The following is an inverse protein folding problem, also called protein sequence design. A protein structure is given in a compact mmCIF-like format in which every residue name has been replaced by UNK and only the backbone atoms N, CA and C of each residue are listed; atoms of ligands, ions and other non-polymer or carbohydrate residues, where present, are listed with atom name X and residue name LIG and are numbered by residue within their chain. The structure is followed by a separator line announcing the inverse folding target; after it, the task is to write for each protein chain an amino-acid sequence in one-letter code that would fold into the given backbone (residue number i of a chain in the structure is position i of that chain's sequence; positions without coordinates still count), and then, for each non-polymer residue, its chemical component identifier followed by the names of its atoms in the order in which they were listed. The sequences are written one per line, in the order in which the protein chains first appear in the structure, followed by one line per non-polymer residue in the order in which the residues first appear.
data_IF_941481531432
#
_entry.id   IF_941481531432
#
_cell.length_a   1.000
_cell.length_b   1.000
_cell.length_c   1.000
_cell.angle_alpha   90.00
_cell.angle_beta   90.00
_cell.angle_gamma   90.00
#
_symmetry.space_group_name_H-M   'P 1'
#
loop_
_entity.id
_entity.type
_entity.pdbx_description
1 polymer ?
#
# COMPACT_ATOMS: atom_id res chain seq x y z
N UNK A 1 -44.34 -56.24 57.81
CA UNK A 1 -45.60 -56.64 56.79
C UNK A 1 -45.21 -55.85 55.52
N UNK A 2 -44.94 -56.35 54.39
CA UNK A 2 -44.33 -55.79 53.19
C UNK A 2 -42.97 -55.45 52.88
N UNK A 3 -42.30 -56.54 52.22
CA UNK A 3 -42.89 -57.31 50.95
C UNK A 3 -41.06 -57.17 49.99
N UNK A 4 -40.76 -57.74 50.02
CA UNK A 4 -39.04 -58.36 49.21
C UNK A 4 -39.80 -58.30 47.44
N UNK A 5 -38.50 -58.14 47.19
CA UNK A 5 -38.19 -58.27 45.32
C UNK A 5 -37.75 -57.61 44.64
N UNK A 6 -36.07 -57.84 44.39
CA UNK A 6 -35.55 -58.24 43.04
C UNK A 6 -35.69 -57.72 41.71
N UNK A 7 -34.59 -57.00 40.95
CA UNK A 7 -33.27 -57.69 40.65
C UNK A 7 -33.17 -56.95 39.25
N UNK A 8 -31.76 -56.86 39.59
CA UNK A 8 -30.87 -56.91 37.79
C UNK A 8 -31.17 -56.27 36.68
N UNK A 9 -29.97 -55.44 36.48
CA UNK A 9 -29.57 -55.50 34.77
C UNK A 9 -28.49 -54.42 35.25
N UNK A 10 -27.27 -55.18 34.32
CA UNK A 10 -25.73 -54.82 34.15
C UNK A 10 -26.04 -54.37 32.69
N UNK A 11 -24.77 -53.47 32.04
CA UNK A 11 -24.35 -53.10 31.36
C UNK A 11 -25.20 -52.59 29.84
N UNK A 12 -24.48 -51.26 29.70
CA UNK A 12 -24.39 -50.94 28.20
C UNK A 12 -23.49 -49.33 28.49
N UNK A 13 -22.28 -49.52 28.04
CA UNK A 13 -21.03 -48.66 28.30
C UNK A 13 -21.48 -47.01 26.99
N UNK A 14 -20.43 -46.15 27.37
CA UNK A 14 -20.94 -44.65 26.72
C UNK A 14 -20.62 -44.68 25.76
N UNK A 15 -21.40 -44.84 24.58
CA UNK A 15 -20.83 -44.47 23.04
C UNK A 15 -21.49 -43.14 22.76
N UNK A 16 -20.57 -42.62 22.24
CA UNK A 16 -21.26 -41.25 21.70
C UNK A 16 -20.57 -39.51 22.34
N UNK A 17 -19.09 -39.57 22.70
CA UNK A 17 -18.20 -38.39 21.85
C UNK A 17 -17.87 -38.51 20.65
N UNK A 18 -17.70 -36.89 20.07
CA UNK A 18 -17.60 -36.82 19.07
C UNK A 18 -19.05 -36.47 17.90
N UNK A 19 -19.76 -35.46 18.64
CA UNK A 19 -20.15 -34.17 17.50
C UNK A 19 -19.17 -33.11 18.24
N UNK A 20 -17.91 -33.12 17.56
CA UNK A 20 -16.84 -31.90 17.76
C UNK A 20 -17.96 -30.69 16.90
N UNK A 21 -18.61 -30.22 17.33
CA UNK A 21 -19.31 -28.68 16.90
C UNK A 21 -18.22 -28.02 16.40
N UNK A 22 -18.29 -28.03 14.85
CA UNK A 22 -17.34 -26.81 14.10
C UNK A 22 -17.50 -25.98 15.16
N UNK A 23 -16.18 -25.32 15.27
CA UNK A 23 -16.27 -24.14 16.09
C UNK A 23 -17.46 -23.16 15.21
N UNK A 24 -18.20 -23.13 15.35
CA UNK A 24 -19.11 -21.81 15.09
C UNK A 24 -18.23 -20.27 15.00
N UNK A 25 -17.86 -19.42 13.84
CA UNK A 25 -17.09 -19.06 13.63
C UNK A 25 -17.66 -17.86 15.08
N UNK A 26 -16.74 -17.38 15.52
CA UNK A 26 -17.09 -16.82 16.73
C UNK A 26 -17.30 -15.30 16.00
N UNK A 27 -18.44 -14.98 16.41
CA UNK A 27 -18.86 -12.96 15.77
C UNK A 27 -17.38 -12.08 16.41
N UNK A 28 -16.83 -11.43 15.48
CA UNK A 28 -15.98 -10.79 16.18
C UNK A 28 -16.61 -9.80 17.25
N UNK A 29 -16.24 -9.18 17.77
CA UNK A 29 -16.01 -8.49 19.03
C UNK A 29 -16.89 -7.26 18.05
N UNK A 30 -18.22 -7.03 18.79
CA UNK A 30 -18.49 -5.57 18.35
C UNK A 30 -17.45 -4.19 18.90
N UNK A 31 -17.07 -3.18 17.87
CA UNK A 31 -16.81 -2.53 18.15
C UNK A 31 -17.00 -1.28 19.21
N UNK A 32 -16.92 -0.85 20.27
CA UNK A 32 -17.82 0.35 20.82
C UNK A 32 -17.92 1.95 19.99
N UNK A 33 -19.33 2.19 19.96
CA UNK A 33 -19.48 3.38 19.21
C UNK A 33 -18.62 4.61 20.04
N UNK A 34 -17.76 5.37 18.86
CA UNK A 34 -17.32 6.48 20.34
C UNK A 34 -15.63 6.61 20.02
N UNK A 35 -15.03 4.95 20.11
CA UNK A 35 -13.39 5.34 20.10
C UNK A 35 -12.70 4.94 18.78
N UNK A 36 -11.43 5.58 19.04
CA UNK A 36 -10.50 5.34 17.14
C UNK A 36 -10.54 4.22 17.34
N UNK A 37 -10.38 3.98 15.47
CA UNK A 37 -10.22 2.72 14.87
C UNK A 37 -8.76 2.34 14.58
N UNK A 38 -8.16 1.09 14.72
CA UNK A 38 -6.93 0.50 14.23
C UNK A 38 -6.83 -0.37 13.97
N UNK A 39 -6.45 -1.13 13.20
CA UNK A 39 -5.46 -0.67 12.04
C UNK A 39 -6.07 -0.79 10.22
N UNK A 40 -5.51 -0.65 8.93
CA UNK A 40 -5.22 -1.02 8.04
C UNK A 40 -3.86 -1.84 8.38
N UNK A 41 -4.15 -3.32 8.44
CA UNK A 41 -3.30 -4.22 8.17
C UNK A 41 -2.28 -4.58 7.44
N UNK A 42 -1.89 -3.17 6.31
CA UNK A 42 -1.46 -3.67 5.19
C UNK A 42 0.31 -4.09 5.78
N UNK A 43 0.42 -5.29 5.58
CA UNK A 43 1.87 -5.95 6.01
C UNK A 43 2.59 -5.72 4.48
N UNK A 44 3.68 -4.89 5.13
CA UNK A 44 4.74 -4.64 4.05
C UNK A 44 5.65 -6.42 4.21
N UNK A 45 5.17 -7.16 2.94
CA UNK A 45 5.73 -8.18 2.42
C UNK A 45 6.76 -7.44 1.14
N UNK A 46 7.91 -7.12 1.85
CA UNK A 46 9.18 -6.33 0.53
C UNK A 46 9.91 -7.39 -0.56
N UNK A 47 8.47 -8.69 -0.96
CA UNK A 47 8.69 -9.34 -1.67
C UNK A 47 7.96 -8.68 -2.91
N UNK A 48 7.24 -7.90 -2.86
CA UNK A 48 6.24 -7.69 -4.25
C UNK A 48 5.89 -6.00 -4.31
N UNK A 49 7.24 -5.53 -4.38
CA UNK A 49 7.55 -3.99 -5.41
C UNK A 49 7.83 -4.31 -6.91
N UNK A 50 6.69 -4.74 -7.78
CA UNK A 50 6.67 -4.77 -8.93
C UNK A 50 6.93 -3.56 -9.72
N UNK A 51 8.22 -2.87 -9.24
CA UNK A 51 9.07 -2.33 -10.65
C UNK A 51 9.87 -3.25 -11.79
N UNK A 52 9.75 -2.90 -12.83
CA UNK A 52 10.76 -3.85 -13.90
C UNK A 52 11.86 -3.95 -13.58
N UNK A 53 12.27 -2.60 -12.22
CA UNK A 53 13.93 -2.45 -12.10
C UNK A 53 14.09 -3.28 -10.79
N UNK A 54 14.91 -4.47 -10.72
CA UNK A 54 14.72 -4.84 -9.14
C UNK A 54 15.77 -3.75 -8.32
N UNK A 55 16.04 -3.05 -8.22
CA UNK A 55 16.68 -1.95 -7.75
C UNK A 55 16.28 -1.36 -7.10
N UNK A 56 16.45 -0.70 -5.67
CA UNK A 56 16.18 0.60 -4.53
C UNK A 56 15.97 1.52 -5.03
N UNK A 57 16.85 1.56 -6.38
CA UNK A 57 16.95 3.29 -6.71
C UNK A 57 17.15 2.73 -8.48
N UNK A 58 16.10 3.43 -8.78
CA UNK A 58 16.18 3.35 -10.46
C UNK A 58 17.06 3.92 -11.35
N UNK A 59 17.99 3.54 -11.77
CA UNK A 59 18.92 4.52 -13.10
C UNK A 59 18.10 5.15 -14.44
N UNK A 60 18.11 6.54 -14.53
CA UNK A 60 17.29 7.19 -15.79
C UNK A 60 18.96 7.46 -16.50
N UNK A 61 18.94 7.08 -17.72
CA UNK A 61 19.79 7.74 -18.22
C UNK A 61 19.07 9.61 -18.75
N UNK A 62 20.48 10.27 -18.34
CA UNK A 62 20.62 11.56 -18.90
C UNK A 62 20.45 11.85 -20.43
N UNK A 63 19.79 12.89 -20.34
CA UNK A 63 20.08 13.54 -21.68
C UNK A 63 19.67 13.11 -23.09
N UNK A 64 17.94 12.35 -22.67
CA UNK A 64 17.69 11.52 -23.94
C UNK A 64 17.05 12.18 -24.83
N UNK A 65 16.82 12.13 -26.14
CA UNK A 65 16.15 12.78 -27.11
C UNK A 65 14.46 12.37 -26.66
N UNK A 66 14.22 11.48 -26.66
CA UNK A 66 12.70 10.90 -25.76
C UNK A 66 12.90 10.87 -24.12
N UNK A 67 11.81 11.92 -23.77
CA UNK A 67 12.13 11.39 -22.49
C UNK A 67 11.41 9.89 -21.82
N UNK A 68 12.45 9.53 -20.82
CA UNK A 68 11.85 8.07 -20.09
C UNK A 68 10.72 8.40 -19.28
N UNK A 69 9.94 7.06 -19.50
CA UNK A 69 8.72 6.65 -18.88
C UNK A 69 8.89 5.67 -17.71
N UNK A 70 8.30 5.90 -17.04
CA UNK A 70 8.84 4.76 -15.60
C UNK A 70 7.30 4.55 -15.00
N UNK A 71 6.46 3.14 -15.15
CA UNK A 71 5.16 2.56 -15.04
C UNK A 71 5.70 2.25 -13.40
N UNK A 72 4.95 2.54 -12.47
CA UNK A 72 4.97 1.94 -11.00
C UNK A 72 3.65 1.28 -10.31
N UNK A 73 3.76 0.83 -9.71
CA UNK A 73 2.63 -0.25 -9.32
C UNK A 73 2.95 -0.73 -7.89
N UNK A 74 2.66 -0.79 -7.31
CA UNK A 74 2.45 -1.79 -5.90
C UNK A 74 1.78 -2.74 -5.30
N UNK A 75 1.45 -4.21 -5.20
CA UNK A 75 1.03 -4.71 -4.54
C UNK A 75 0.82 -4.34 -2.91
N UNK A 76 -0.48 -4.09 -2.38
CA UNK A 76 -0.73 -4.20 -1.21
C UNK A 76 -1.50 -5.26 -0.40
N UNK A 77 -0.72 -5.46 0.53
CA UNK A 77 -1.13 -6.58 1.85
C UNK A 77 -2.06 -6.43 2.62
N UNK A 78 -3.79 -5.89 1.92
CA UNK A 78 -4.50 -5.90 2.98
C UNK A 78 -5.17 -6.66 3.93
N UNK A 79 -5.00 -6.97 5.14
CA UNK A 79 -5.37 -8.12 6.15
C UNK A 79 -6.89 -7.78 6.41
N UNK A 80 -7.33 -6.42 5.88
CA UNK A 80 -9.07 -6.28 6.29
C UNK A 80 -9.14 -5.25 5.04
N UNK A 81 -9.86 -6.53 4.56
CA UNK A 81 -10.74 -5.82 3.18
C UNK A 81 -11.92 -5.05 2.98
N UNK A 82 -12.29 -5.48 4.58
CA UNK A 82 -13.80 -4.52 4.78
C UNK A 82 -13.96 -2.80 4.78
N UNK A 83 -12.88 -2.21 4.84
CA UNK A 83 -12.87 -1.07 4.17
C UNK A 83 -12.11 -0.36 2.72
N UNK A 84 -12.28 0.39 2.27
CA UNK A 84 -11.55 0.66 0.99
C UNK A 84 -10.56 1.29 1.98
N UNK A 85 -9.56 1.23 1.06
CA UNK A 85 -8.17 1.83 1.33
C UNK A 85 -7.91 3.22 0.11
N UNK A 86 -7.36 4.02 0.56
CA UNK A 86 -6.94 5.27 0.03
C UNK A 86 -5.33 4.99 -0.60
N UNK A 87 -4.83 4.84 -1.58
CA UNK A 87 -3.58 5.43 -2.42
C UNK A 87 -3.45 6.29 -3.06
N UNK A 88 -2.08 7.22 -2.75
CA UNK A 88 -1.91 8.76 -3.24
C UNK A 88 -0.27 8.74 -3.54
N UNK A 89 -0.01 9.19 -4.83
CA UNK A 89 1.45 9.53 -5.53
C UNK A 89 1.38 10.73 -5.34
N UNK A 90 3.03 10.92 -5.12
CA UNK A 90 3.50 12.21 -4.45
C UNK A 90 5.12 11.81 -4.78
N UNK A 91 5.81 13.04 -5.63
CA UNK A 91 6.84 13.33 -6.47
C UNK A 91 7.32 14.53 -5.92
N UNK A 92 8.73 14.51 -5.26
CA UNK A 92 9.74 14.93 -4.16
C UNK A 92 9.05 15.73 -3.60
N UNK A 93 8.31 14.80 -2.37
CA UNK A 93 7.29 15.39 -1.47
C UNK A 93 8.59 15.70 -0.09
N UNK A 94 9.02 16.85 0.08
CA UNK A 94 9.29 17.71 1.03
C UNK A 94 8.88 19.13 1.74
N UNK A 95 8.63 18.41 2.93
CA UNK A 95 8.00 19.12 3.54
C UNK A 95 8.59 20.75 4.20
N UNK A 96 9.95 20.68 3.78
CA UNK A 96 11.02 21.78 3.84
C UNK A 96 10.74 22.91 2.66
N UNK A 97 10.66 22.10 1.37
CA UNK A 97 10.10 23.06 -0.23
C UNK A 97 8.84 23.40 -0.01
N UNK A 98 8.05 23.74 0.90
CA UNK A 98 6.43 24.50 0.76
C UNK A 98 6.19 25.12 -0.47
N UNK A 99 5.14 25.41 -0.91
CA UNK A 99 3.93 23.95 -1.59
C UNK A 99 4.23 23.45 -2.93
N UNK A 100 5.69 22.78 -3.35
CA UNK A 100 5.31 22.27 -4.41
C UNK A 100 4.34 20.88 -4.57
N UNK A 101 3.86 20.38 -3.28
CA UNK A 101 3.46 19.06 -3.87
C UNK A 101 1.87 19.14 -3.97
N UNK A 102 1.32 19.33 -4.55
CA UNK A 102 0.12 18.76 -5.22
C UNK A 102 0.39 17.28 -5.67
N UNK A 103 -0.32 17.03 -4.90
CA UNK A 103 -0.25 14.93 -5.07
C UNK A 103 -0.44 15.06 -6.62
N UNK A 104 0.06 14.15 -7.45
CA UNK A 104 -0.43 13.53 -8.59
C UNK A 104 -0.82 12.26 -8.93
N UNK A 105 -1.98 12.77 -8.24
CA UNK A 105 -2.97 11.35 -7.98
C UNK A 105 -3.93 11.09 -9.02
N UNK A 106 -4.36 9.66 -9.72
CA UNK A 106 -5.84 9.72 -9.39
C UNK A 106 -5.74 8.53 -7.90
N UNK A 107 -6.62 9.23 -7.71
CA UNK A 107 -6.84 8.32 -5.73
C UNK A 107 -7.56 6.66 -6.20
N UNK A 108 -6.53 5.46 -5.58
CA UNK A 108 -6.85 4.51 -5.94
C UNK A 108 -7.92 4.20 -4.93
N UNK A 109 -9.12 4.11 -4.84
CA UNK A 109 -10.16 3.38 -4.23
C UNK A 109 -10.01 2.04 -4.19
N UNK A 110 -9.59 1.23 -3.78
CA UNK A 110 -9.29 -0.16 -4.10
C UNK A 110 -10.72 -0.63 -2.92
N UNK A 111 -11.77 -1.17 -3.94
CA UNK A 111 -13.25 -1.30 -3.29
C UNK A 111 -13.41 -2.37 -1.82
N UNK A 112 -13.88 -2.35 -1.25
CA UNK A 112 -14.04 -3.66 0.09
C UNK A 112 -14.39 -4.65 -0.64
N UNK A 113 -14.27 -6.08 -0.16
CA UNK A 113 -14.73 -7.08 -0.18
C UNK A 113 -14.42 -8.19 -1.56
N UNK A 114 -12.97 -7.94 -1.67
CA UNK A 114 -12.01 -9.01 -2.43
C UNK A 114 -11.82 -9.99 -1.19
N UNK A 115 -12.44 -11.47 -1.57
CA UNK A 115 -11.67 -12.45 -0.99
C UNK A 115 -10.09 -12.18 -1.23
N UNK A 116 -9.54 -11.27 -1.73
CA UNK A 116 -8.01 -11.58 -1.64
C UNK A 116 -7.73 -10.38 -0.77
N UNK A 117 -6.20 -10.56 0.16
CA UNK A 117 -5.51 -9.92 1.28
C UNK A 117 -4.43 -9.22 0.00
N UNK A 118 -4.43 -9.60 -1.23
CA UNK A 118 -3.45 -8.52 -1.84
C UNK A 118 -4.58 -7.81 -3.01
N UNK A 119 -3.84 -6.46 -2.66
CA UNK A 119 -4.57 -5.22 -3.72
C UNK A 119 -3.42 -4.52 -4.29
N UNK A 120 -3.87 -4.56 -5.33
CA UNK A 120 -2.80 -3.77 -6.76
C UNK A 120 -3.56 -2.74 -7.12
N UNK A 121 -2.36 -1.35 -6.87
CA UNK A 121 -2.38 -0.38 -7.16
C UNK A 121 -2.58 -0.37 -8.69
N UNK A 122 -3.45 1.07 -9.27
CA UNK A 122 -3.51 1.49 -10.52
C UNK A 122 -1.94 1.87 -11.08
N UNK A 123 -1.61 1.97 -12.33
CA UNK A 123 -0.44 2.12 -13.01
C UNK A 123 -0.61 3.82 -12.57
N UNK A 124 0.89 4.06 -12.20
CA UNK A 124 1.24 5.72 -12.09
C UNK A 124 2.51 5.77 -13.19
N UNK A 125 2.55 6.32 -13.60
CA UNK A 125 3.84 6.90 -15.29
C UNK A 125 4.24 8.46 -14.34
N UNK A 126 5.23 7.71 -14.16
CA UNK A 126 6.41 8.95 -13.68
C UNK A 126 7.10 9.31 -15.11
N UNK A 127 7.62 10.49 -15.40
CA UNK A 127 8.09 11.08 -16.54
C UNK A 127 9.14 11.81 -15.53
N UNK A 128 10.42 11.12 -15.30
CA UNK A 128 11.28 11.67 -14.36
C UNK A 128 11.89 13.19 -14.95
N UNK A 129 11.93 13.89 -16.43
CA UNK A 129 12.49 14.61 -17.01
C UNK A 129 11.33 16.12 -16.85
N UNK A 130 9.91 15.83 -16.56
CA UNK A 130 9.04 16.35 -16.01
C UNK A 130 8.86 17.01 -14.94
N UNK A 131 9.38 16.65 -14.05
CA UNK A 131 9.59 17.05 -12.42
C UNK A 131 10.54 17.88 -12.23
N UNK A 132 10.32 18.71 -11.39
CA UNK A 132 11.83 19.19 -10.72
C UNK A 132 12.43 18.58 -10.23
N UNK A 133 14.02 18.73 -10.17
CA UNK A 133 14.63 17.51 -9.08
C UNK A 133 14.55 17.87 -7.75
N UNK A 134 15.26 16.75 -6.92
CA UNK A 134 15.09 16.94 -5.65
C UNK A 134 15.96 18.32 -5.02
N UNK A 135 15.72 19.48 -4.12
CA UNK A 135 16.55 20.38 -4.09
C UNK A 135 18.32 20.33 -3.62
N UNK A 136 19.19 20.71 -4.07
CA UNK A 136 20.38 20.21 -4.10
C UNK A 136 21.01 19.30 -4.87
N UNK A 137 20.08 18.37 -5.57
CA UNK A 137 21.10 17.58 -6.81
C UNK A 137 20.72 18.18 -8.17
N UNK A 138 21.08 17.21 -9.46
CA UNK A 138 21.39 18.15 -10.53
C UNK A 138 19.94 18.49 -11.31
N UNK A 139 20.03 19.12 -11.98
CA UNK A 139 19.04 19.53 -12.78
C UNK A 139 17.97 18.51 -13.63
N UNK A 140 16.63 18.44 -13.63
CA UNK A 140 16.04 17.17 -14.39
C UNK A 140 16.73 17.10 -15.87
N UNK A 141 16.50 15.43 -15.78
CA UNK A 141 17.77 14.82 -17.53
C UNK A 141 18.83 14.95 -17.69
N UNK A 142 19.69 16.07 -16.60
CA UNK A 142 20.90 16.32 -16.17
C UNK A 142 21.61 14.82 -15.01
N UNK A 143 22.74 14.08 -15.87
CA UNK A 143 23.43 13.67 -14.55
C UNK A 143 23.25 14.01 -13.21
N UNK A 144 23.07 13.00 -11.74
CA UNK A 144 23.22 13.80 -11.04
C UNK A 144 21.49 14.20 -10.42
N UNK A 145 20.38 14.32 -11.21
CA UNK A 145 19.54 14.96 -10.77
C UNK A 145 18.51 13.53 -10.11
N UNK A 146 18.23 14.13 -9.02
CA UNK A 146 17.16 12.97 -7.97
C UNK A 146 16.16 13.21 -7.79
N UNK A 147 15.66 12.10 -8.23
CA UNK A 147 13.59 11.67 -8.16
C UNK A 147 13.47 10.98 -6.87
N UNK A 148 12.29 11.45 -6.17
CA UNK A 148 11.71 10.41 -4.92
C UNK A 148 10.58 10.31 -5.28
N UNK A 149 9.85 9.29 -5.74
CA UNK A 149 8.38 9.25 -5.75
C UNK A 149 7.96 8.01 -4.95
N UNK A 150 6.71 8.64 -4.35
CA UNK A 150 6.38 7.92 -2.92
C UNK A 150 5.19 7.38 -3.32
N UNK A 151 4.55 6.41 -3.26
CA UNK A 151 2.91 5.76 -2.70
C UNK A 151 2.50 6.11 -1.45
N UNK A 152 1.70 6.44 -0.84
CA UNK A 152 1.42 6.65 0.90
C UNK A 152 0.14 6.14 0.45
N UNK A 153 -0.37 5.09 1.42
CA UNK A 153 -1.42 4.40 1.42
C UNK A 153 -2.15 4.21 3.17
N UNK A 154 -3.20 4.72 2.95
CA UNK A 154 -4.37 4.81 4.49
C UNK A 154 -6.04 4.47 4.05
N UNK A 155 -6.50 3.84 4.97
CA UNK A 155 -8.20 3.64 5.31
C UNK A 155 -8.51 5.26 5.21
N UNK A 156 -8.13 5.97 5.09
CA UNK A 156 -8.43 7.17 4.99
C UNK A 156 -7.55 8.41 5.09
N UNK A 157 -7.18 9.55 4.05
CA UNK A 157 -6.88 10.70 4.59
C UNK A 157 -8.02 12.05 5.24
N UNK A 158 -7.32 12.76 5.80
CA UNK A 158 -7.76 14.08 6.37
C UNK A 158 -8.22 14.93 5.61
N UNK A 159 -9.28 15.17 5.06
CA UNK A 159 -9.75 16.21 4.20
C UNK A 159 -9.10 17.59 4.62
N UNK A 160 -9.20 17.79 5.94
CA UNK A 160 -9.18 19.12 6.76
C UNK A 160 -7.25 19.02 5.74
N UNK A 161 -6.43 18.51 5.93
CA UNK A 161 -4.93 18.48 5.92
C UNK A 161 -5.32 18.35 4.18
N UNK A 162 -5.95 18.38 3.06
CA UNK A 162 -6.20 18.35 2.03
C UNK A 162 -6.26 19.65 1.18
N UNK A 163 -4.87 20.64 1.55
CA UNK A 163 -4.46 21.76 1.20
C UNK A 163 -3.25 22.00 0.92
N UNK A 164 -2.73 23.16 0.28
CA UNK A 164 -1.22 23.53 0.11
C UNK A 164 -0.37 23.64 0.86
N UNK A 165 -1.45 24.42 1.79
CA UNK A 165 -0.90 24.70 3.50
C UNK A 165 -0.67 24.12 4.75
N UNK A 166 -1.47 23.12 4.56
CA UNK A 166 -1.39 22.29 5.49
C UNK A 166 0.15 22.04 6.06
N UNK A 167 -0.30 21.47 7.28
CA UNK A 167 1.20 20.62 7.74
C UNK A 167 1.56 19.84 7.27
N UNK A 168 0.49 18.92 6.56
CA UNK A 168 1.57 17.31 5.97
C UNK A 168 0.29 17.46 4.89
N UNK A 169 0.10 18.38 3.98
CA UNK A 169 -0.35 18.94 2.76
C UNK A 169 -0.57 17.09 1.86
N UNK A 170 -2.27 16.76 2.08
CA UNK A 170 -2.52 15.50 1.19
C UNK A 170 -2.18 14.24 1.13
N UNK A 171 -1.20 14.54 2.64
CA UNK A 171 -0.80 12.99 3.48
C UNK A 171 -0.94 12.76 4.54
N UNK A 172 -2.11 14.02 5.52
CA UNK A 172 -2.43 13.38 7.11
C UNK A 172 -3.38 11.98 6.80
N UNK A 173 -3.17 11.37 7.78
CA UNK A 173 -3.85 10.09 8.04
C UNK A 173 -5.38 11.09 8.67
N UNK A 174 -6.35 10.32 8.48
CA UNK A 174 -7.43 10.66 10.01
C UNK A 174 -7.45 10.01 11.35
N UNK A 175 -7.60 10.47 12.34
CA UNK A 175 -7.10 10.15 13.75
C UNK A 175 -7.67 8.77 13.82
N UNK A 176 -6.66 7.82 14.63
CA UNK A 176 -6.74 6.46 14.28
C UNK A 176 -6.47 5.47 13.06
N UNK A 177 -6.40 5.96 12.01
CA UNK A 177 -5.54 5.34 10.65
C UNK A 177 -4.01 5.68 10.77
N UNK A 178 -3.56 4.26 10.45
CA UNK A 178 -1.96 3.97 9.75
C UNK A 178 -2.11 4.86 8.56
N UNK A 179 -0.13 4.88 8.21
CA UNK A 179 0.23 5.57 6.66
C UNK A 179 1.18 4.00 6.36
N UNK A 180 1.35 3.64 5.37
CA UNK A 180 1.96 2.66 4.52
C UNK A 180 2.84 3.80 3.35
N UNK A 181 3.90 3.93 3.45
CA UNK A 181 4.31 4.30 2.48
C UNK A 181 5.53 3.77 1.81
N UNK A 182 5.43 3.54 0.22
CA UNK A 182 6.33 2.71 -0.67
C UNK A 182 7.06 4.26 -1.57
N UNK A 183 8.50 3.84 -1.60
CA UNK A 183 9.10 4.64 -2.16
C UNK A 183 10.61 3.99 -3.07
N UNK A 184 10.20 4.74 -3.64
CA UNK A 184 11.44 4.61 -5.20
C UNK A 184 12.51 5.86 -5.42
N UNK A 185 13.98 5.41 -5.41
CA UNK A 185 14.26 6.92 -5.81
C UNK A 185 15.39 6.77 -7.27
N UNK A 186 14.88 7.71 -7.93
CA UNK A 186 15.27 7.66 -9.56
C UNK A 186 16.26 8.59 -9.27
N UNK A 187 17.89 8.06 -9.54
CA UNK A 187 18.88 8.52 -10.28
C UNK A 187 19.67 8.86 -11.35
N UNK A 188 19.40 10.13 -12.04
CA UNK A 188 19.80 10.09 -13.32
C UNK A 188 21.78 9.85 -13.13
N UNK A 189 21.52 9.54 -14.61
CA UNK A 189 23.57 8.79 -14.78
C UNK A 189 23.86 9.07 -16.20
N UNK A 190 24.50 9.38 -16.65
CA UNK A 190 24.99 9.68 -17.78
C UNK A 190 25.05 8.17 -18.45
N UNK A 191 24.40 7.98 -19.84
CA UNK A 191 24.03 7.12 -20.44
C UNK A 191 25.18 5.93 -20.65
N UNK A 192 25.10 4.79 -20.62
CA UNK A 192 26.23 3.86 -20.61
C UNK A 192 25.41 2.59 -21.23
N UNK A 193 26.30 1.45 -21.70
CA UNK A 193 25.35 -0.09 -22.44
C UNK A 193 24.20 -0.51 -21.55
N UNK A 194 24.39 -0.39 -20.16
CA UNK A 194 23.34 -0.27 -18.57
C UNK A 194 22.43 0.04 -18.50
N UNK A 195 22.74 1.72 -18.92
CA UNK A 195 21.29 2.70 -18.88
C UNK A 195 21.31 3.37 -20.13
N UNK A 196 20.58 2.78 -21.10
CA UNK A 196 20.45 3.11 -23.10
C UNK A 196 18.92 3.94 -22.70
N UNK A 197 19.32 5.04 -23.06
CA UNK A 197 18.04 6.31 -23.47
C UNK A 197 17.03 5.04 -24.53
N UNK A 198 15.26 5.18 -23.82
CA UNK A 198 14.67 4.63 -25.16
C UNK A 198 14.76 4.82 -26.12
N UNK A 199 14.41 3.74 -27.36
CA UNK A 199 14.52 3.57 -28.44
C UNK A 199 13.26 4.33 -29.12
N UNK A 200 13.28 5.36 -29.98
CA UNK A 200 11.85 5.59 -30.67
C UNK A 200 11.19 4.36 -31.06
N UNK A 201 9.98 4.39 -30.58
CA UNK A 201 8.88 3.60 -31.76
C UNK A 201 9.35 2.86 -32.61
N UNK A 202 10.02 2.24 -33.73
CA UNK A 202 10.09 1.76 -34.73
C UNK A 202 8.61 2.37 -35.80
N UNK A 203 8.99 3.58 -36.31
CA UNK A 203 7.70 3.93 -37.46
C UNK A 203 7.80 3.07 -38.68
#
# INVERSE_FOLDING_TARGET
MRGDLRAWALLAAPLGALLVGCPLPQPLPDYPEGQPVTPPRVVVNDTFRTVPFPETVVRVPAGCPEAPLYALRATLRDANTIEPIVARWFVNYDLAARPTVTPQFAEDLLGAGDDSFDRETRSFEFPPYQYASVAGSGASGTAGALHVVELVVSNGFDPNFDTPTAELPYRQPKLGFEVQVYRWLFLTVTPSADVACPKPPAG
#
